data_IF_903449867567
#
_entry.id   IF_903449867567
#
_cell.length_a   1.000
_cell.length_b   1.000
_cell.length_c   1.000
_cell.angle_alpha   90.00
_cell.angle_beta   90.00
_cell.angle_gamma   90.00
#
_symmetry.space_group_name_H-M   'P 1'
#
loop_
_entity.id
_entity.type
_entity.pdbx_description
1 polymer ?
#
# COMPACT_ATOMS: atom_id res chain seq x y z
N UNK A 1 27.35 16.83 34.93
CA UNK A 1 27.60 16.56 36.73
C UNK A 1 28.46 16.62 37.44
N UNK A 2 29.80 16.48 36.56
CA UNK A 2 31.38 16.37 37.26
C UNK A 2 31.71 18.36 37.58
N UNK A 3 31.38 18.69 37.00
CA UNK A 3 31.57 20.25 36.96
C UNK A 3 30.34 20.89 38.46
N UNK A 4 29.39 20.43 38.62
CA UNK A 4 28.95 20.60 39.49
C UNK A 4 29.28 20.42 40.61
N UNK A 5 29.61 19.00 41.12
CA UNK A 5 29.86 18.26 41.74
C UNK A 5 31.41 18.71 42.11
N UNK A 6 32.61 19.51 41.46
CA UNK A 6 33.72 20.14 41.57
C UNK A 6 33.78 21.50 42.34
N UNK A 7 32.29 21.97 41.68
CA UNK A 7 31.72 23.08 41.62
C UNK A 7 31.00 23.83 43.13
N UNK A 8 30.82 22.22 44.12
CA UNK A 8 29.65 22.47 44.94
C UNK A 8 29.78 23.36 45.98
N UNK A 9 30.68 23.61 46.41
CA UNK A 9 30.79 25.08 47.63
C UNK A 9 30.82 26.36 46.72
N UNK A 10 31.09 26.64 45.77
CA UNK A 10 30.51 28.33 45.12
C UNK A 10 28.93 27.97 44.70
N UNK A 11 28.45 26.45 44.18
CA UNK A 11 27.13 26.57 44.45
C UNK A 11 26.24 26.58 45.39
N UNK A 12 26.79 26.41 46.78
CA UNK A 12 26.21 26.31 47.72
C UNK A 12 26.37 27.85 48.96
N UNK A 13 26.91 28.92 47.72
CA UNK A 13 27.59 30.24 48.32
C UNK A 13 26.06 30.81 48.62
N UNK A 14 25.85 31.43 49.71
CA UNK A 14 24.39 32.30 50.23
C UNK A 14 24.73 33.47 49.37
N UNK A 15 23.93 33.87 48.38
CA UNK A 15 23.90 35.21 47.77
C UNK A 15 22.76 36.03 47.62
N UNK A 16 22.90 37.23 48.46
CA UNK A 16 21.26 37.93 48.43
C UNK A 16 20.57 38.22 46.74
N UNK A 17 19.23 36.94 46.89
CA UNK A 17 18.76 36.67 45.10
C UNK A 17 17.34 37.90 45.48
N UNK A 18 17.41 38.65 44.33
CA UNK A 18 15.87 38.97 44.09
C UNK A 18 15.37 38.28 43.38
N UNK A 19 14.68 37.06 43.95
CA UNK A 19 13.75 36.23 42.49
C UNK A 19 12.45 37.48 42.67
N UNK A 20 11.99 37.53 41.32
CA UNK A 20 10.59 38.36 41.17
C UNK A 20 9.21 38.00 42.09
N UNK A 21 9.47 36.80 43.20
CA UNK A 21 9.06 36.33 43.87
C UNK A 21 9.06 36.78 45.36
N UNK A 22 9.81 36.54 45.60
CA UNK A 22 10.86 36.26 46.77
C UNK A 22 12.34 37.59 46.88
N UNK A 23 12.34 38.39 47.50
CA UNK A 23 13.78 38.52 48.28
C UNK A 23 14.22 37.96 49.54
N UNK A 24 15.24 37.59 49.54
CA UNK A 24 16.05 36.51 50.32
C UNK A 24 17.20 35.78 49.77
N UNK A 25 18.07 35.48 51.08
CA UNK A 25 19.42 35.13 50.96
C UNK A 25 19.12 33.32 50.90
N UNK A 26 19.56 32.71 48.72
CA UNK A 26 19.60 31.93 48.93
C UNK A 26 20.53 31.38 48.44
N UNK A 27 21.12 30.10 48.41
CA UNK A 27 22.23 29.56 47.68
C UNK A 27 22.27 29.04 46.23
N UNK A 28 22.97 30.09 45.41
CA UNK A 28 23.07 30.22 44.19
C UNK A 28 22.63 28.57 43.48
N UNK A 29 22.98 27.23 43.90
CA UNK A 29 22.76 26.29 43.50
C UNK A 29 21.33 25.86 43.59
N UNK A 30 20.45 26.14 44.20
CA UNK A 30 19.33 25.69 44.53
C UNK A 30 18.44 26.36 43.31
N UNK A 31 18.41 27.73 43.16
CA UNK A 31 17.96 28.41 41.91
C UNK A 31 18.39 28.18 40.54
N UNK A 32 19.80 27.63 40.72
CA UNK A 32 20.46 27.27 39.18
C UNK A 32 19.43 26.09 38.82
N UNK A 33 19.06 25.04 39.79
CA UNK A 33 18.70 23.59 39.98
C UNK A 33 16.75 23.91 39.81
N UNK A 34 16.30 24.85 40.29
CA UNK A 34 15.08 25.37 40.00
C UNK A 34 14.71 25.59 38.97
N UNK A 35 15.50 26.64 38.03
CA UNK A 35 15.55 27.07 36.65
C UNK A 35 15.30 25.79 35.51
N UNK A 36 16.37 25.07 36.15
CA UNK A 36 17.33 23.69 34.98
C UNK A 36 15.79 23.17 35.24
N UNK A 37 15.34 22.49 36.54
CA UNK A 37 14.06 21.54 36.57
C UNK A 37 12.63 22.19 36.04
N UNK A 38 12.51 23.49 35.91
CA UNK A 38 11.60 24.25 35.30
C UNK A 38 11.26 24.00 33.64
N UNK A 39 12.71 23.80 33.15
CA UNK A 39 13.18 24.14 31.83
C UNK A 39 13.11 22.37 31.55
N UNK A 40 13.34 21.70 32.25
CA UNK A 40 13.40 20.11 31.57
C UNK A 40 12.11 19.60 31.71
N UNK A 41 11.20 20.06 32.93
CA UNK A 41 9.80 19.87 32.83
C UNK A 41 8.83 20.40 31.60
N UNK A 42 9.23 22.05 31.38
CA UNK A 42 8.68 22.75 30.27
C UNK A 42 8.89 21.37 28.65
N UNK A 43 10.14 21.17 28.71
CA UNK A 43 11.12 20.34 27.56
C UNK A 43 10.35 18.96 27.28
N UNK A 44 10.43 18.59 28.83
CA UNK A 44 9.45 17.14 29.09
C UNK A 44 7.86 17.38 28.39
N UNK A 45 7.12 18.13 28.58
CA UNK A 45 6.05 18.29 28.11
C UNK A 45 6.33 18.69 26.46
N UNK A 46 6.70 19.90 26.39
CA UNK A 46 7.15 20.26 24.74
C UNK A 46 6.74 18.67 23.55
N UNK A 47 8.23 17.84 24.33
CA UNK A 47 8.82 16.46 24.19
C UNK A 47 8.05 15.67 23.80
N UNK A 48 6.73 15.16 25.20
CA UNK A 48 5.70 13.89 25.03
C UNK A 48 4.66 15.17 23.87
N UNK A 49 4.26 16.45 24.05
CA UNK A 49 3.01 16.72 22.90
C UNK A 49 3.63 16.66 21.13
N UNK A 50 5.20 16.48 21.19
CA UNK A 50 5.77 16.67 19.83
C UNK A 50 5.81 15.21 19.66
N UNK A 51 5.90 13.74 20.73
CA UNK A 51 5.84 12.41 19.96
C UNK A 51 4.48 11.79 19.86
N UNK A 52 3.74 12.92 19.80
CA UNK A 52 2.09 12.71 19.78
C UNK A 52 2.12 12.64 18.28
N UNK A 53 2.14 13.23 17.91
CA UNK A 53 2.42 14.07 16.32
C UNK A 53 3.06 13.23 15.26
N UNK A 54 3.83 12.57 15.63
CA UNK A 54 4.81 11.69 14.84
C UNK A 54 4.55 10.42 14.77
N UNK A 55 3.67 9.71 15.83
CA UNK A 55 2.50 8.27 15.58
C UNK A 55 1.69 8.72 14.55
N UNK A 56 1.11 10.51 14.81
CA UNK A 56 0.01 10.25 13.86
C UNK A 56 0.25 10.56 12.43
N UNK A 57 1.40 10.81 12.26
CA UNK A 57 2.19 11.28 10.77
C UNK A 57 2.33 9.99 10.20
N UNK A 58 2.62 9.34 10.96
CA UNK A 58 2.89 7.09 10.73
C UNK A 58 1.51 6.77 10.18
N UNK A 59 0.77 7.12 11.37
CA UNK A 59 -0.84 6.45 10.98
C UNK A 59 -1.47 7.75 9.27
N UNK A 60 -1.09 8.92 9.38
CA UNK A 60 -1.30 9.70 8.02
C UNK A 60 -0.49 8.35 7.01
N UNK A 61 0.65 8.57 6.80
CA UNK A 61 1.66 7.70 5.68
C UNK A 61 0.90 6.23 5.53
N UNK A 62 0.25 5.73 6.59
CA UNK A 62 -0.26 4.31 6.59
C UNK A 62 -1.47 4.75 5.40
N UNK A 63 -2.11 5.80 5.57
CA UNK A 63 -3.60 5.86 4.95
C UNK A 63 -3.16 6.43 3.21
N UNK A 64 -2.47 7.20 3.56
CA UNK A 64 -1.83 7.39 2.43
C UNK A 64 -1.41 6.46 1.29
N UNK A 65 -0.57 5.33 1.79
CA UNK A 65 -0.08 3.83 1.43
C UNK A 65 -1.39 3.55 0.99
N UNK A 66 -2.11 3.40 1.87
CA UNK A 66 -3.41 2.44 1.57
C UNK A 66 -4.16 2.58 0.63
N UNK A 67 -4.70 4.69 0.37
CA UNK A 67 -5.01 4.86 -0.94
C UNK A 67 -4.53 4.67 -1.65
N UNK A 68 -3.12 5.02 -2.09
CA UNK A 68 -2.72 4.70 -3.69
C UNK A 68 -2.97 3.39 -3.79
N UNK A 69 -2.47 2.29 -2.38
CA UNK A 69 -2.64 1.43 -3.02
C UNK A 69 -3.98 0.60 -3.21
N UNK A 70 -5.21 0.91 -2.38
CA UNK A 70 -6.71 0.76 -2.94
C UNK A 70 -6.99 1.66 -4.45
N UNK A 71 -6.39 3.01 -4.63
CA UNK A 71 -6.41 3.20 -6.26
C UNK A 71 -5.64 2.60 -7.03
N UNK A 72 -4.58 2.00 -6.96
CA UNK A 72 -3.60 0.96 -7.35
C UNK A 72 -3.83 -0.44 -7.77
N UNK A 73 -4.49 -1.06 -6.97
CA UNK A 73 -5.34 -2.33 -7.00
C UNK A 73 -6.70 -2.08 -8.17
N UNK A 74 -7.27 -1.10 -8.05
CA UNK A 74 -8.61 -0.66 -8.63
C UNK A 74 -7.96 -0.50 -10.00
N UNK A 75 -7.01 0.20 -10.37
CA UNK A 75 -6.77 0.37 -11.49
C UNK A 75 -5.63 -0.86 -12.15
N UNK A 76 -5.39 -1.79 -11.21
CA UNK A 76 -4.38 -2.96 -12.19
C UNK A 76 -5.65 -4.00 -12.53
N UNK A 77 -7.00 -4.50 -11.24
CA UNK A 77 -7.80 -5.09 -11.76
C UNK A 77 -8.73 -4.67 -12.62
N UNK A 78 -8.78 -3.49 -12.98
CA UNK A 78 -9.25 -2.94 -14.23
C UNK A 78 -8.11 -3.33 -15.69
N UNK A 79 -7.05 -3.15 -15.76
CA UNK A 79 -6.18 -3.43 -16.72
C UNK A 79 -6.13 -5.32 -16.69
N UNK A 80 -6.14 -5.92 -16.10
CA UNK A 80 -6.21 -7.46 -15.79
C UNK A 80 -7.86 -7.69 -16.25
N UNK A 81 -8.39 -7.35 -16.12
CA UNK A 81 -10.04 -7.38 -16.77
C UNK A 81 -10.17 -7.14 -18.52
N UNK A 82 -9.94 -5.92 -18.69
CA UNK A 82 -9.23 -5.13 -20.19
C UNK A 82 -8.53 -6.03 -21.52
N UNK A 83 -7.46 -6.56 -20.47
CA UNK A 83 -6.57 -7.71 -21.11
C UNK A 83 -6.90 -9.10 -21.11
N UNK A 84 -7.84 -9.28 -20.45
CA UNK A 84 -8.47 -10.77 -20.11
C UNK A 84 -9.46 -10.26 -21.71
N UNK A 85 -10.40 -9.59 -21.57
CA UNK A 85 -11.44 -9.07 -22.38
C UNK A 85 -10.59 -9.32 -24.26
N UNK A 86 -9.66 -8.38 -24.41
CA UNK A 86 -8.86 -8.65 -25.25
C UNK A 86 -8.42 -10.09 -25.84
N UNK A 87 -7.97 -10.63 -25.02
CA UNK A 87 -7.57 -11.77 -25.59
C UNK A 87 -8.85 -13.24 -26.18
N UNK A 88 -9.79 -12.78 -25.33
CA UNK A 88 -10.93 -13.54 -25.49
C UNK A 88 -11.53 -13.25 -27.01
N UNK A 89 -11.62 -11.94 -26.92
CA UNK A 89 -12.41 -11.24 -28.07
C UNK A 89 -11.29 -11.84 -29.39
N UNK A 90 -9.74 -11.80 -29.29
CA UNK A 90 -9.05 -12.24 -30.25
C UNK A 90 -8.94 -13.56 -30.65
N UNK A 91 -8.92 -14.66 -29.42
CA UNK A 91 -9.45 -16.20 -29.44
C UNK A 91 -10.62 -16.56 -30.33
N UNK A 92 -11.70 -15.32 -30.36
CA UNK A 92 -12.88 -15.94 -30.77
C UNK A 92 -13.03 -15.58 -32.30
N UNK A 93 -12.52 -14.77 -32.32
CA UNK A 93 -12.24 -13.96 -33.89
C UNK A 93 -11.51 -15.16 -34.89
N UNK A 94 -10.39 -15.48 -34.07
CA UNK A 94 -9.62 -16.62 -35.10
C UNK A 94 -10.19 -17.74 -34.89
N UNK A 95 -11.10 -18.57 -34.17
CA UNK A 95 -12.21 -19.16 -34.23
C UNK A 95 -12.78 -19.43 -35.05
N UNK A 96 -13.29 -18.18 -35.14
CA UNK A 96 -14.33 -17.90 -36.36
C UNK A 96 -13.84 -17.64 -37.69
N UNK A 97 -12.54 -17.29 -37.70
CA UNK A 97 -12.08 -17.00 -39.10
C UNK A 97 -11.35 -18.62 -39.50
N UNK A 98 -10.86 -19.23 -38.56
CA UNK A 98 -10.63 -20.47 -38.86
C UNK A 98 -11.99 -21.24 -39.35
N UNK A 99 -13.37 -21.10 -38.88
CA UNK A 99 -14.26 -21.76 -39.08
C UNK A 99 -14.96 -21.25 -40.37
N UNK A 100 -14.51 -20.33 -40.83
CA UNK A 100 -15.22 -19.72 -42.20
C UNK A 100 -13.93 -19.97 -43.10
N UNK A 101 -12.87 -20.04 -42.79
CA UNK A 101 -11.90 -20.58 -43.76
C UNK A 101 -12.66 -22.37 -44.11
N UNK A 102 -12.47 -23.04 -43.14
CA UNK A 102 -12.86 -24.62 -42.80
C UNK A 102 -14.21 -24.79 -43.97
N UNK A 103 -14.66 -23.93 -43.75
CA UNK A 103 -15.84 -23.18 -44.70
C UNK A 103 -15.84 -23.01 -46.28
N UNK A 104 -15.45 -22.05 -46.34
CA UNK A 104 -14.33 -21.49 -47.96
C UNK A 104 -13.61 -23.35 -48.53
N UNK A 105 -13.48 -23.56 -47.37
CA UNK A 105 -12.26 -25.15 -48.24
C UNK A 105 -13.17 -26.06 -48.76
N UNK A 106 -14.57 -25.93 -48.20
CA UNK A 106 -15.43 -27.28 -48.41
C UNK A 106 -16.06 -26.39 -50.24
N UNK A 107 -15.37 -26.90 -51.60
CA UNK A 107 -16.16 -27.35 -52.64
C UNK A 107 -17.45 -28.17 -52.45
N UNK A 108 -18.82 -27.02 -52.45
CA UNK A 108 -20.39 -28.01 -52.49
C UNK A 108 -20.51 -28.13 -53.87
N UNK A 109 -19.51 -28.88 -54.55
CA UNK A 109 -19.88 -29.82 -56.07
C UNK A 109 -19.87 -31.27 -56.29
N UNK A 110 -21.01 -31.25 -56.69
CA UNK A 110 -21.61 -32.34 -57.21
C UNK A 110 -22.33 -33.60 -56.00
N UNK A 111 -23.50 -32.87 -55.24
CA UNK A 111 -24.74 -33.58 -55.25
C UNK A 111 -25.62 -34.26 -56.19
N UNK A 112 -24.98 -34.89 -57.56
CA UNK A 112 -25.31 -35.25 -58.82
C UNK A 112 -24.83 -36.81 -59.00
N UNK A 113 -25.70 -38.40 -58.68
CA UNK A 113 -26.45 -38.22 -58.90
C UNK A 113 -27.33 -39.34 -58.21
N UNK A 114 -28.07 -39.22 -57.79
CA UNK A 114 -29.43 -40.09 -58.10
C UNK A 114 -29.14 -41.43 -59.00
N UNK A 115 -28.66 -42.16 -58.67
CA UNK A 115 -28.59 -44.07 -58.65
C UNK A 115 -28.29 -44.94 -57.83
N UNK A 116 -29.35 -45.24 -56.79
CA UNK A 116 -29.63 -46.17 -55.91
C UNK A 116 -29.07 -47.70 -57.04
N UNK A 117 -27.98 -48.32 -56.48
CA UNK A 117 -27.61 -49.71 -56.88
C UNK A 117 -27.69 -50.72 -56.21
N UNK A 118 -29.22 -51.31 -55.64
CA UNK A 118 -29.57 -53.14 -55.53
C UNK A 118 -28.55 -53.33 -54.12
N UNK A 119 -29.36 -53.36 -53.33
CA UNK A 119 -28.65 -54.11 -51.69
C UNK A 119 -28.13 -55.86 -52.31
N UNK A 120 -26.58 -55.88 -51.31
CA UNK A 120 -25.32 -56.71 -51.37
C UNK A 120 -26.49 -58.25 -50.63
N UNK A 121 -27.47 -57.25 -50.05
CA UNK A 121 -28.25 -58.93 -48.63
C UNK A 121 -29.51 -59.37 -49.88
N UNK A 122 -29.26 -58.53 -51.31
CA UNK A 122 -30.55 -59.57 -52.08
C UNK A 122 -29.52 -60.69 -53.08
N UNK A 123 -28.13 -60.63 -52.79
CA UNK A 123 -27.41 -61.98 -54.02
C UNK A 123 -26.66 -62.95 -52.95
N UNK A 124 -27.45 -62.60 -51.68
CA UNK A 124 -26.87 -64.01 -50.93
C UNK A 124 -27.63 -64.87 -50.85
N UNK A 125 -29.03 -64.56 -50.77
CA UNK A 125 -30.38 -65.41 -50.91
C UNK A 125 -30.20 -66.33 -51.63
N UNK A 126 -29.91 -66.34 -52.74
CA UNK A 126 -30.15 -67.17 -54.09
C UNK A 126 -28.66 -67.58 -54.82
N UNK A 127 -27.89 -68.98 -53.77
CA UNK A 127 -26.91 -69.63 -53.97
C UNK A 127 -27.76 -71.00 -53.03
#
# INVERSE_FOLDING_TARGET
AALCFLNWQTLAAVAPLDLVVWQGDAPLGIVLLAMAGVLLVFFLFAYLNNQISSLLENRKLLKEIQRVQALADKAEASRMENLHQLISTEFRLLNERIATSNVVAVPSDANQEQAQPLSLTELVARR
#
